data_IF_674200278865
#
_entry.id   IF_674200278865
#
_cell.length_a   1.000
_cell.length_b   1.000
_cell.length_c   1.000
_cell.angle_alpha   90.00
_cell.angle_beta   90.00
_cell.angle_gamma   90.00
#
_symmetry.space_group_name_H-M   'P 1'
#
loop_
_entity.id
_entity.type
_entity.pdbx_description
1 polymer ?
#
# COMPACT_ATOMS: atom_id res chain seq x y z
N UNK A 1 -21.99 -19.05 -41.91
CA UNK A 1 -20.98 -19.58 -40.88
C UNK A 1 -19.95 -18.46 -40.53
N UNK A 2 -19.46 -17.85 -41.29
CA UNK A 2 -18.35 -16.72 -41.27
C UNK A 2 -18.76 -15.73 -40.30
N UNK A 3 -20.30 -14.95 -40.23
CA UNK A 3 -20.38 -13.89 -39.11
C UNK A 3 -21.02 -14.28 -38.10
N UNK A 4 -21.19 -15.51 -37.61
CA UNK A 4 -21.15 -16.24 -36.40
C UNK A 4 -20.10 -16.46 -35.48
N UNK A 5 -19.18 -16.20 -36.48
CA UNK A 5 -17.39 -16.47 -36.01
C UNK A 5 -16.68 -15.13 -35.88
N UNK A 6 -17.23 -14.21 -36.37
CA UNK A 6 -16.50 -13.15 -36.35
C UNK A 6 -17.52 -12.21 -35.07
N UNK A 7 -18.51 -12.34 -34.79
CA UNK A 7 -19.24 -11.98 -33.82
C UNK A 7 -18.44 -12.60 -32.61
N UNK A 8 -18.39 -13.83 -32.50
CA UNK A 8 -17.76 -14.41 -31.52
C UNK A 8 -16.71 -14.03 -31.04
N UNK A 9 -16.02 -13.77 -32.28
CA UNK A 9 -14.13 -13.36 -31.88
C UNK A 9 -14.43 -12.19 -31.27
N UNK A 10 -14.93 -10.99 -31.74
CA UNK A 10 -15.57 -9.91 -31.60
C UNK A 10 -16.02 -9.83 -30.19
N UNK A 11 -17.09 -10.75 -29.38
CA UNK A 11 -17.48 -10.81 -28.24
C UNK A 11 -15.83 -10.90 -27.29
N UNK A 12 -15.85 -11.95 -27.50
CA UNK A 12 -14.18 -12.77 -27.36
C UNK A 12 -12.89 -11.59 -26.70
N UNK A 13 -12.67 -10.47 -27.65
CA UNK A 13 -11.71 -9.87 -27.37
C UNK A 13 -12.40 -8.92 -26.71
N UNK A 14 -13.66 -8.37 -26.41
CA UNK A 14 -13.78 -7.54 -25.69
C UNK A 14 -13.62 -8.09 -24.08
N UNK A 15 -14.00 -9.17 -23.85
CA UNK A 15 -13.77 -9.61 -22.16
C UNK A 15 -12.22 -9.87 -21.87
N UNK A 16 -11.75 -9.90 -23.04
CA UNK A 16 -10.09 -9.89 -23.03
C UNK A 16 -9.49 -8.72 -22.38
N UNK A 17 -9.91 -7.73 -22.99
CA UNK A 17 -9.07 -6.45 -22.78
C UNK A 17 -9.81 -5.71 -21.51
N UNK A 18 -10.54 -6.39 -20.42
CA UNK A 18 -11.15 -5.87 -19.04
C UNK A 18 -10.54 -6.27 -18.12
N UNK A 19 -9.57 -7.09 -18.41
CA UNK A 19 -8.37 -8.01 -17.62
C UNK A 19 -7.05 -7.64 -17.22
N UNK A 20 -7.38 -6.16 -17.34
CA UNK A 20 -5.89 -5.56 -16.50
C UNK A 20 -6.23 -4.71 -15.20
N UNK A 21 -6.03 -5.56 -13.84
CA UNK A 21 -6.15 -4.60 -12.88
C UNK A 21 -5.40 -2.81 -13.13
N UNK A 22 -6.30 -1.85 -13.43
CA UNK A 22 -5.52 -0.83 -14.04
C UNK A 22 -5.80 -0.18 -12.31
N UNK A 23 -5.69 -0.97 -11.26
CA UNK A 23 -4.81 -0.53 -10.30
C UNK A 23 -3.44 -0.20 -9.74
N UNK A 24 -2.54 -1.13 -10.77
CA UNK A 24 -1.12 -1.13 -10.66
C UNK A 24 -0.76 -0.02 -11.84
N UNK A 25 -1.15 0.90 -11.87
CA UNK A 25 0.08 1.86 -12.44
C UNK A 25 0.25 3.42 -11.93
N UNK A 26 0.32 3.70 -10.62
CA UNK A 26 0.26 4.91 -9.70
C UNK A 26 2.38 4.11 -9.22
N UNK A 27 2.54 5.08 -10.66
CA UNK A 27 4.25 5.19 -10.61
C UNK A 27 4.58 5.78 -11.86
N UNK A 28 4.91 7.06 -12.21
CA UNK A 28 5.64 7.53 -13.49
C UNK A 28 6.97 7.08 -12.64
N UNK A 29 7.68 6.02 -13.18
CA UNK A 29 9.21 5.91 -13.44
C UNK A 29 9.45 7.02 -14.23
N UNK A 30 9.95 8.09 -14.14
CA UNK A 30 10.99 8.17 -14.22
C UNK A 30 12.06 8.05 -15.32
N UNK A 31 12.30 7.46 -16.52
CA UNK A 31 13.26 6.89 -17.14
C UNK A 31 14.63 6.37 -16.29
N UNK A 32 14.85 5.79 -15.56
CA UNK A 32 15.99 5.41 -15.07
C UNK A 32 15.62 4.06 -14.07
N UNK A 33 16.76 3.82 -12.97
CA UNK A 33 16.91 2.12 -12.22
C UNK A 33 16.17 3.04 -11.49
N UNK A 34 15.36 2.40 -10.64
CA UNK A 34 14.76 2.51 -9.30
C UNK A 34 15.40 2.83 -8.40
N UNK A 35 14.90 4.08 -7.71
CA UNK A 35 15.57 4.81 -7.06
C UNK A 35 16.04 4.18 -5.70
N UNK A 36 17.32 4.76 -4.66
CA UNK A 36 17.29 4.14 -3.54
C UNK A 36 15.97 4.67 -2.35
N UNK A 37 14.94 3.78 -1.90
CA UNK A 37 13.55 4.40 -1.41
C UNK A 37 12.34 3.74 -1.99
N UNK A 38 12.25 3.99 -3.30
CA UNK A 38 10.81 3.70 -4.06
C UNK A 38 10.34 1.80 -3.99
N UNK A 39 11.47 1.37 -3.08
CA UNK A 39 10.37 0.21 -2.87
C UNK A 39 9.91 -0.16 -1.20
N UNK A 40 9.79 0.95 -0.79
CA UNK A 40 9.33 0.94 0.81
C UNK A 40 7.92 1.10 0.79
N UNK A 41 7.32 0.56 1.86
CA UNK A 41 5.39 1.15 1.90
C UNK A 41 5.73 2.19 2.39
N UNK A 42 6.42 3.10 2.30
CA UNK A 42 6.60 4.79 3.03
C UNK A 42 7.66 5.26 2.28
N UNK A 43 7.12 6.58 2.35
CA UNK A 43 8.16 7.59 1.40
C UNK A 43 9.34 8.28 2.43
N UNK A 44 10.18 8.66 2.14
CA UNK A 44 11.16 9.58 3.01
C UNK A 44 11.71 10.35 1.87
N UNK A 45 10.49 11.64 2.32
CA UNK A 45 10.91 12.81 1.50
C UNK A 45 12.46 13.83 2.23
N UNK A 46 12.64 13.40 3.71
CA UNK A 46 13.69 14.25 4.19
C UNK A 46 14.02 13.33 5.18
N UNK A 47 14.93 12.99 6.33
CA UNK A 47 15.79 12.65 6.93
C UNK A 47 14.80 13.27 8.43
N UNK A 48 14.92 14.05 8.21
CA UNK A 48 14.15 14.59 9.67
C UNK A 48 12.45 13.98 9.79
N UNK A 49 11.67 13.64 8.38
CA UNK A 49 10.54 13.24 8.32
C UNK A 49 10.65 11.70 8.70
N UNK A 50 11.42 11.08 8.42
CA UNK A 50 11.44 9.57 8.57
C UNK A 50 11.93 9.27 10.24
N UNK A 51 12.75 10.14 10.20
CA UNK A 51 13.21 9.85 11.98
C UNK A 51 12.05 10.13 12.70
N UNK A 52 11.16 11.04 12.58
CA UNK A 52 9.63 11.69 13.01
C UNK A 52 8.62 9.96 13.30
N UNK A 53 8.37 9.86 11.73
CA UNK A 53 7.69 8.80 11.71
C UNK A 53 7.94 7.46 12.27
N UNK A 54 9.34 6.93 12.50
CA UNK A 54 10.00 5.89 13.30
C UNK A 54 9.83 6.52 15.14
N UNK A 55 10.29 7.61 14.90
CA UNK A 55 10.39 7.05 17.09
C UNK A 55 8.52 7.61 17.27
N UNK A 56 7.55 8.05 16.12
CA UNK A 56 6.19 7.70 16.70
C UNK A 56 5.50 6.01 16.28
N UNK A 57 5.77 5.89 15.48
CA UNK A 57 6.04 4.08 15.23
C UNK A 57 6.27 3.19 16.29
N UNK A 58 7.41 3.09 16.59
CA UNK A 58 8.28 2.58 17.32
C UNK A 58 7.94 2.98 19.04
N UNK A 59 7.83 4.47 19.12
CA UNK A 59 6.95 4.93 20.50
C UNK A 59 5.58 4.05 20.86
N UNK A 60 4.85 3.93 20.30
CA UNK A 60 3.76 3.88 20.20
C UNK A 60 3.72 2.61 20.50
N UNK A 61 4.00 1.48 19.73
CA UNK A 61 4.15 -0.14 19.97
C UNK A 61 5.34 -0.33 21.46
N UNK A 62 6.11 0.79 22.10
CA UNK A 62 6.62 0.40 23.00
C UNK A 62 6.21 0.56 24.16
N UNK A 63 5.84 2.16 24.28
CA UNK A 63 4.64 2.56 25.33
C UNK A 63 3.36 1.49 25.06
N UNK A 64 2.63 1.02 24.09
CA UNK A 64 1.52 0.23 24.32
C UNK A 64 1.06 -0.76 25.34
N UNK A 65 2.05 -1.80 25.72
CA UNK A 65 2.29 -2.74 26.79
C UNK A 65 2.22 -1.40 28.38
N UNK A 66 2.82 -0.48 29.10
CA UNK A 66 2.87 -0.01 29.34
C UNK A 66 1.68 0.75 30.21
N UNK A 67 0.38 0.97 28.64
CA UNK A 67 -0.42 2.12 29.29
C UNK A 67 -1.35 1.16 29.32
N UNK A 68 -1.48 -0.05 28.66
CA UNK A 68 -2.57 -1.34 28.89
C UNK A 68 -2.47 -1.87 30.72
N UNK A 69 -1.00 -1.96 31.09
CA UNK A 69 -0.93 -2.24 32.23
C UNK A 69 -1.20 -1.12 33.26
N UNK A 70 -0.82 -0.05 33.22
CA UNK A 70 -1.56 1.21 34.17
C UNK A 70 -3.32 1.21 34.10
N UNK A 71 -3.97 1.22 32.72
CA UNK A 71 -5.12 1.19 32.48
C UNK A 71 -6.14 -0.19 33.49
N UNK A 72 -5.24 -1.55 33.33
CA UNK A 72 -5.62 -2.72 34.52
C UNK A 72 -5.51 -2.37 35.63
N UNK A 73 -4.45 -1.54 36.18
CA UNK A 73 -4.20 -1.10 37.54
C UNK A 73 -4.84 -0.33 37.92
N UNK A 74 -5.33 0.82 37.41
CA UNK A 74 -5.92 2.10 37.65
C UNK A 74 -7.74 1.97 37.44
N UNK A 75 -7.97 0.75 36.46
CA UNK A 75 -9.74 0.18 36.53
C UNK A 75 -9.64 -0.58 38.03
N UNK A 76 -8.88 -1.15 38.37
CA UNK A 76 -9.09 -1.83 39.79
C UNK A 76 -8.96 -1.01 41.36
N UNK A 77 -8.47 0.69 40.90
CA UNK A 77 -8.62 1.30 41.97
C UNK A 77 -9.09 2.48 42.26
N UNK A 78 -10.31 2.66 40.81
CA UNK A 78 -10.80 3.37 40.44
C UNK A 78 -12.80 2.53 41.02
#
# INVERSE_FOLDING_TARGET
MLFKSLVNGMIRSRIMTLRTPRLIRRNYRTEGPPQPFDNLPFSIPNRYAATLFFSVFFGTGLWAPFIIVWYAMAKRTM
#
